data_IF_749193546328
#
_entry.id   IF_749193546328
#
_cell.length_a   1.000
_cell.length_b   1.000
_cell.length_c   1.000
_cell.angle_alpha   90.00
_cell.angle_beta   90.00
_cell.angle_gamma   90.00
#
_symmetry.space_group_name_H-M   'P 1'
#
loop_
_entity.id
_entity.type
_entity.pdbx_description
1 polymer ?
#
# COMPACT_ATOMS: atom_id res chain seq x y z
N UNK A 1 -10.38 -41.80 -11.69
CA UNK A 1 -10.84 -40.44 -12.43
C UNK A 1 -10.64 -39.67 -11.30
N UNK A 2 -10.32 -38.74 -11.30
CA UNK A 2 -10.19 -37.71 -9.87
C UNK A 2 -10.94 -36.80 -9.78
N UNK A 3 -10.95 -36.56 -8.09
CA UNK A 3 -11.64 -35.57 -6.90
C UNK A 3 -11.34 -34.39 -7.30
N UNK A 4 -11.91 -33.53 -7.90
CA UNK A 4 -11.74 -31.71 -7.53
C UNK A 4 -11.86 -31.58 -6.31
N UNK A 5 -10.37 -31.02 -5.71
CA UNK A 5 -9.92 -30.36 -4.35
C UNK A 5 -10.73 -28.89 -4.66
N UNK A 6 -11.79 -28.64 -4.39
CA UNK A 6 -11.43 -27.39 -3.99
C UNK A 6 -11.03 -26.67 -3.03
N UNK A 7 -9.77 -25.52 -2.81
CA UNK A 7 -8.98 -24.85 -1.94
C UNK A 7 -9.85 -24.18 -1.22
N UNK A 8 -10.18 -24.50 -0.18
CA UNK A 8 -10.57 -22.91 1.17
C UNK A 8 -9.54 -21.79 0.99
N UNK A 9 -10.09 -20.65 0.70
CA UNK A 9 -9.05 -19.84 0.63
C UNK A 9 -9.24 -19.03 2.46
N UNK A 10 -8.24 -19.56 3.44
CA UNK A 10 -8.44 -18.81 4.92
C UNK A 10 -7.07 -17.80 4.62
N UNK A 11 -7.50 -16.66 4.20
CA UNK A 11 -6.54 -15.37 4.32
C UNK A 11 -6.30 -14.23 5.22
N UNK A 12 -5.69 -14.63 6.59
CA UNK A 12 -5.57 -14.15 8.03
C UNK A 12 -6.03 -12.37 7.33
N UNK A 13 -7.13 -11.84 7.86
CA UNK A 13 -7.67 -10.09 7.53
C UNK A 13 -6.56 -9.59 8.58
N UNK A 14 -5.74 -9.02 8.44
CA UNK A 14 -4.83 -7.84 9.70
C UNK A 14 -5.15 -6.37 8.41
N UNK A 15 -6.09 -6.19 9.82
CA UNK A 15 -6.80 -4.90 9.48
C UNK A 15 -5.61 -3.80 8.76
N UNK A 16 -5.79 -2.52 8.34
CA UNK A 16 -5.05 -1.26 7.88
C UNK A 16 -6.05 -0.14 8.33
N UNK A 17 -5.84 0.52 9.44
CA UNK A 17 -6.50 1.51 9.82
C UNK A 17 -5.63 2.45 10.54
N UNK A 18 -5.08 3.46 9.39
CA UNK A 18 -4.18 4.51 9.67
C UNK A 18 -5.06 5.66 9.78
N UNK A 19 -4.62 6.15 10.76
CA UNK A 19 -5.74 7.55 11.22
C UNK A 19 -5.54 8.76 10.34
N UNK A 20 -6.79 9.18 10.12
CA UNK A 20 -6.86 10.51 10.18
C UNK A 20 -8.36 11.06 10.46
N UNK A 21 -8.69 11.89 10.92
CA UNK A 21 -9.94 12.38 11.93
C UNK A 21 -11.20 12.84 11.11
N UNK A 22 -12.69 12.37 11.54
CA UNK A 22 -13.76 12.71 12.20
C UNK A 22 -15.10 11.95 11.38
N UNK A 23 -15.35 11.41 12.04
CA UNK A 23 -16.83 10.63 12.67
C UNK A 23 -17.00 10.59 13.56
N UNK A 24 -18.06 11.48 14.44
CA UNK A 24 -18.71 11.53 15.72
C UNK A 24 -19.66 10.30 15.42
N UNK A 25 -19.15 9.16 15.72
CA UNK A 25 -20.02 8.39 16.11
C UNK A 25 -21.21 8.50 17.52
N UNK A 26 -22.03 8.77 17.67
CA UNK A 26 -22.81 8.49 19.30
C UNK A 26 -22.93 6.93 19.58
N UNK A 27 -22.23 7.33 20.60
CA UNK A 27 -22.02 6.05 21.77
C UNK A 27 -23.23 5.09 21.63
N UNK A 28 -22.69 4.02 21.58
CA UNK A 28 -23.84 2.61 22.17
C UNK A 28 -22.77 1.21 21.95
N UNK A 29 -22.17 1.49 23.46
CA UNK A 29 -21.06 0.62 24.55
C UNK A 29 -20.42 -0.67 23.49
N UNK A 30 -18.83 0.07 23.25
CA UNK A 30 -17.67 -0.84 23.91
C UNK A 30 -16.64 0.36 23.40
N UNK A 31 -15.78 0.76 24.74
CA UNK A 31 -14.84 1.49 24.69
C UNK A 31 -14.09 0.54 25.13
N UNK A 32 -13.04 -0.01 23.88
CA UNK A 32 -11.46 0.05 24.21
C UNK A 32 -10.57 0.67 23.22
N UNK A 33 -10.19 1.93 23.07
CA UNK A 33 -8.85 2.37 22.28
C UNK A 33 -7.64 1.32 23.14
N UNK A 34 -7.47 0.78 21.97
CA UNK A 34 -5.28 -0.05 22.25
C UNK A 34 -4.66 1.56 22.54
N UNK A 35 -3.85 1.44 23.18
CA UNK A 35 -2.55 1.93 24.15
C UNK A 35 -1.48 1.65 23.53
N UNK A 36 -0.58 2.35 22.73
CA UNK A 36 1.21 0.92 23.04
C UNK A 36 1.49 0.96 23.95
N UNK A 37 2.07 -0.18 23.74
CA UNK A 37 2.58 -0.92 24.76
C UNK A 37 2.20 -1.89 25.90
N UNK A 38 2.20 -2.32 26.55
CA UNK A 38 2.36 -4.07 26.17
C UNK A 38 1.02 -4.34 25.08
N UNK A 39 0.12 -5.02 24.05
CA UNK A 39 -0.35 -5.83 23.20
C UNK A 39 -1.14 -6.71 24.26
N UNK A 40 -1.92 -6.29 25.37
CA UNK A 40 -2.93 -6.87 26.00
C UNK A 40 -4.56 -6.32 25.57
N UNK A 41 -4.95 -6.60 24.12
CA UNK A 41 -6.29 -6.92 24.03
C UNK A 41 -7.16 -7.32 24.74
N UNK A 42 -7.64 -7.12 26.06
CA UNK A 42 -8.44 -7.24 27.21
C UNK A 42 -10.31 -7.33 26.20
N UNK A 43 -10.23 -7.06 25.42
CA UNK A 43 -12.07 -7.01 24.88
C UNK A 43 -12.15 -8.36 24.57
N UNK A 44 -13.59 -8.77 24.49
CA UNK A 44 -14.20 -9.67 24.19
C UNK A 44 -13.83 -9.76 22.48
N UNK A 45 -13.47 -10.89 22.20
CA UNK A 45 -12.96 -11.59 20.66
C UNK A 45 -14.35 -11.32 20.20
N UNK A 46 -14.96 -10.96 19.68
CA UNK A 46 -16.26 -10.79 18.56
C UNK A 46 -15.51 -11.83 17.82
N UNK A 47 -15.99 -12.93 17.25
CA UNK A 47 -15.63 -13.51 16.18
C UNK A 47 -16.77 -12.85 14.82
N UNK A 48 -15.88 -12.60 13.87
CA UNK A 48 -16.26 -11.59 12.81
C UNK A 48 -16.85 -12.65 12.08
N UNK A 49 -17.87 -13.33 12.12
CA UNK A 49 -19.08 -13.91 11.43
C UNK A 49 -18.71 -13.46 9.83
N UNK A 50 -18.46 -14.72 9.23
CA UNK A 50 -18.31 -14.72 7.70
C UNK A 50 -19.32 -14.26 6.85
N UNK A 51 -20.60 -14.66 7.61
CA UNK A 51 -21.69 -13.70 7.22
C UNK A 51 -22.51 -12.38 7.15
N UNK A 52 -21.43 -11.57 7.53
CA UNK A 52 -21.21 -9.99 7.71
C UNK A 52 -20.03 -9.97 7.37
N UNK A 53 -19.48 -10.63 6.14
CA UNK A 53 -18.29 -10.17 5.60
C UNK A 53 -18.74 -9.68 4.43
N UNK A 54 -18.74 -8.08 4.29
CA UNK A 54 -19.00 -7.51 2.51
C UNK A 54 -18.16 -8.65 1.41
N UNK A 55 -16.78 -8.93 1.49
CA UNK A 55 -16.20 -9.54 0.20
C UNK A 55 -16.48 -11.24 0.40
N UNK A 56 -17.29 -11.47 0.93
CA UNK A 56 -17.81 -12.86 1.22
C UNK A 56 -17.95 -13.72 0.05
N UNK A 57 -17.38 -14.37 -0.94
CA UNK A 57 -18.00 -14.91 -2.26
C UNK A 57 -17.30 -13.85 -3.06
N UNK A 58 -16.84 -12.66 -3.00
CA UNK A 58 -15.89 -11.85 -3.79
C UNK A 58 -14.58 -12.43 -4.24
N UNK A 59 -14.87 -13.29 -5.85
CA UNK A 59 -13.55 -13.41 -6.87
C UNK A 59 -13.28 -12.97 -7.89
N UNK A 60 -11.70 -12.19 -7.18
CA UNK A 60 -11.13 -11.09 -8.00
C UNK A 60 -9.76 -11.91 -8.84
N UNK A 61 -9.89 -12.94 -9.34
CA UNK A 61 -9.04 -13.60 -9.98
C UNK A 61 -7.82 -13.92 -9.02
N UNK A 62 -6.32 -14.23 -9.93
CA UNK A 62 -5.61 -14.87 -9.47
C UNK A 62 -4.53 -13.19 -9.07
N UNK A 63 -3.56 -13.33 -8.19
CA UNK A 63 -2.53 -12.17 -7.90
C UNK A 63 -2.69 -10.81 -7.70
N UNK A 64 -4.30 -11.07 -6.65
CA UNK A 64 -5.37 -10.04 -6.40
C UNK A 64 -4.00 -9.24 -5.43
N UNK A 65 -4.23 -8.14 -5.47
CA UNK A 65 -3.56 -6.93 -4.87
C UNK A 65 -4.28 -5.90 -4.30
N UNK A 66 -5.20 -5.99 -3.11
CA UNK A 66 -6.46 -5.07 -2.87
C UNK A 66 -5.22 -4.03 -2.28
N UNK A 67 -5.93 -2.69 -2.30
CA UNK A 67 -6.00 -1.31 -2.20
C UNK A 67 -7.22 -0.85 -1.60
N UNK A 68 -6.58 -0.17 -0.31
CA UNK A 68 -7.85 0.29 0.47
C UNK A 68 -7.87 2.03 0.23
N UNK A 69 -8.54 2.46 -0.19
CA UNK A 69 -8.06 4.26 -0.63
C UNK A 69 -9.75 5.02 -0.80
N UNK A 70 -10.01 6.29 -0.52
CA UNK A 70 -11.16 6.75 -0.44
C UNK A 70 -10.93 7.45 -1.94
N UNK A 71 -11.58 6.65 -3.25
CA UNK A 71 -10.64 7.12 -4.20
C UNK A 71 -11.51 8.53 -5.09
N UNK A 72 -13.14 8.26 -4.24
CA UNK A 72 -13.83 9.58 -4.95
C UNK A 72 -14.13 10.51 -4.51
N UNK A 73 -12.99 10.58 -3.30
CA UNK A 73 -13.41 11.91 -2.41
C UNK A 73 -14.62 11.93 -1.15
N UNK A 74 -15.70 11.07 -1.37
CA UNK A 74 -16.77 11.08 -0.54
C UNK A 74 -16.81 10.73 0.99
N UNK A 75 -15.41 10.41 1.33
CA UNK A 75 -14.96 10.04 2.73
C UNK A 75 -15.42 8.71 2.91
N UNK A 76 -15.99 8.03 2.36
CA UNK A 76 -15.44 6.75 2.56
C UNK A 76 -14.41 5.51 1.82
N UNK A 77 -14.17 4.32 2.58
CA UNK A 77 -12.96 3.83 1.63
C UNK A 77 -13.44 2.76 0.82
N UNK A 78 -13.26 2.98 -0.35
CA UNK A 78 -13.23 2.04 -1.28
C UNK A 78 -12.41 1.07 -1.57
N UNK A 79 -12.07 -0.22 -2.21
CA UNK A 79 -11.41 -1.04 -2.24
C UNK A 79 -10.83 -1.23 -3.94
N UNK A 80 -9.68 -0.74 -4.46
CA UNK A 80 -8.92 -1.28 -5.81
C UNK A 80 -8.41 -2.31 -5.42
N UNK A 81 -8.67 -3.28 -6.56
CA UNK A 81 -7.55 -4.44 -6.55
C UNK A 81 -6.99 -5.23 -7.83
N UNK A 82 -5.99 -4.67 -8.07
CA UNK A 82 -5.09 -5.49 -8.68
C UNK A 82 -5.02 -6.91 -9.30
N UNK A 83 -5.59 -7.19 -10.37
CA UNK A 83 -5.41 -8.49 -10.19
C UNK A 83 -4.94 -9.20 -12.05
N UNK A 84 -4.61 -10.31 -12.28
CA UNK A 84 -4.65 -11.03 -13.43
C UNK A 84 -5.81 -11.47 -13.98
N UNK A 85 -6.39 -11.20 -14.75
CA UNK A 85 -7.54 -11.47 -15.91
C UNK A 85 -7.17 -12.77 -16.43
N UNK A 86 -7.35 -13.97 -16.18
CA UNK A 86 -7.57 -15.27 -16.95
C UNK A 86 -7.96 -15.00 -18.13
N UNK A 87 -8.81 -14.75 -18.65
CA UNK A 87 -9.68 -14.50 -19.61
C UNK A 87 -8.56 -13.53 -20.74
N UNK A 88 -8.43 -12.55 -20.64
CA UNK A 88 -7.52 -11.67 -21.60
C UNK A 88 -6.32 -11.65 -21.02
N UNK A 89 -5.51 -12.54 -20.71
CA UNK A 89 -4.05 -12.23 -19.99
C UNK A 89 -3.51 -11.09 -20.15
N UNK A 90 -4.06 -10.10 -19.41
CA UNK A 90 -4.32 -9.04 -19.47
C UNK A 90 -4.25 -8.21 -17.00
N UNK A 91 -3.43 -7.89 -17.45
CA UNK A 91 -4.00 -7.21 -15.20
C UNK A 91 -4.87 -6.15 -15.72
N UNK A 92 -5.96 -5.84 -14.58
CA UNK A 92 -6.56 -5.13 -14.30
C UNK A 92 -6.53 -4.45 -13.20
N UNK A 93 -7.42 -3.58 -12.87
CA UNK A 93 -7.97 -2.98 -11.53
C UNK A 93 -9.24 -3.20 -11.62
N UNK A 94 -9.91 -3.86 -10.44
CA UNK A 94 -11.58 -3.90 -10.64
C UNK A 94 -11.47 -2.99 -9.05
N UNK A 95 -12.55 -2.23 -9.34
CA UNK A 95 -12.86 -0.82 -8.58
C UNK A 95 -14.14 -1.07 -7.87
N UNK A 96 -14.43 -1.86 -6.34
CA UNK A 96 -15.15 -1.73 -5.89
C UNK A 96 -15.50 -0.23 -4.78
N UNK A 97 -16.67 0.02 -5.09
CA UNK A 97 -17.28 2.00 -4.45
C UNK A 97 -17.66 1.36 -3.53
N UNK A 98 -17.76 1.57 -2.24
CA UNK A 98 -18.02 1.91 -0.97
C UNK A 98 -19.14 3.27 -1.43
N UNK A 99 -20.48 2.89 -0.94
CA UNK A 99 -21.42 3.86 -1.13
C UNK A 99 -21.85 4.22 0.05
N UNK A 100 -22.42 5.40 0.32
CA UNK A 100 -22.98 6.03 1.31
C UNK A 100 -23.94 5.40 2.55
N UNK A 101 -24.85 4.07 2.22
CA UNK A 101 -25.27 3.09 2.45
C UNK A 101 -24.55 1.94 3.26
N UNK A 102 -23.53 2.09 2.90
CA UNK A 102 -22.36 1.06 3.25
C UNK A 102 -22.33 0.01 2.32
N UNK A 103 -23.39 -0.40 1.36
CA UNK A 103 -23.04 -1.23 0.50
C UNK A 103 -21.88 -1.17 -0.83
N UNK A 104 -21.06 -2.23 -1.00
CA UNK A 104 -20.03 -2.43 -1.95
C UNK A 104 -20.38 -2.73 -3.30
N UNK A 105 -20.24 -2.25 -4.50
CA UNK A 105 -20.80 -2.34 -5.51
C UNK A 105 -19.06 -2.19 -6.33
N UNK A 106 -19.45 -3.38 -7.53
CA UNK A 106 -17.97 -3.32 -8.40
C UNK A 106 -18.99 -2.57 -9.41
N UNK A 107 -17.84 -1.44 -9.83
CA UNK A 107 -18.15 -0.41 -11.07
C UNK A 107 -17.17 -1.12 -12.33
N UNK A 108 -18.05 -1.65 -13.44
CA UNK A 108 -17.74 -1.99 -14.75
C UNK A 108 -17.99 -1.19 -15.71
N UNK A 109 -17.26 -1.14 -16.56
CA UNK A 109 -17.32 -0.66 -18.15
C UNK A 109 -16.80 0.62 -17.85
N UNK A 110 -18.00 1.53 -18.28
CA UNK A 110 -17.55 3.30 -18.20
C UNK A 110 -17.63 4.32 -17.17
N UNK A 111 -17.95 2.81 -15.83
CA UNK A 111 -18.41 3.09 -14.82
C UNK A 111 -17.07 2.96 -13.56
N UNK A 112 -16.20 2.45 -14.66
CA UNK A 112 -14.80 1.70 -13.82
C UNK A 112 -13.78 2.87 -14.60
N UNK A 113 -13.34 3.84 -14.15
CA UNK A 113 -11.75 5.05 -14.07
C UNK A 113 -11.30 3.45 -14.88
N UNK A 114 -10.83 2.67 -14.43
CA UNK A 114 -9.53 1.88 -14.39
C UNK A 114 -9.83 1.00 -15.60
N UNK A 115 -11.11 0.78 -16.56
CA UNK A 115 -11.56 0.10 -17.61
C UNK A 115 -11.04 0.61 -18.93
N UNK A 116 -10.14 -0.34 -19.38
CA UNK A 116 -9.12 -0.23 -20.85
C UNK A 116 -7.74 -0.08 -19.97
N UNK A 117 -7.20 0.48 -18.88
CA UNK A 117 -5.85 0.66 -19.07
C UNK A 117 -5.20 -0.44 -18.74
N UNK A 118 -4.38 -0.49 -19.96
CA UNK A 118 -3.29 -1.59 -20.24
C UNK A 118 -1.67 -1.61 -19.61
N UNK A 119 -1.05 -1.50 -18.44
CA UNK A 119 -0.19 -1.58 -18.15
C UNK A 119 0.56 -3.02 -17.59
N UNK A 120 -0.05 -4.18 -18.43
CA UNK A 120 -0.07 -5.52 -18.45
C UNK A 120 -0.01 -6.39 -17.09
N UNK A 121 0.41 -7.35 -16.82
CA UNK A 121 0.23 -8.47 -15.86
C UNK A 121 0.95 -8.02 -14.15
N UNK A 122 0.14 -9.00 -13.68
CA UNK A 122 0.70 -8.85 -12.26
C UNK A 122 0.90 -7.42 -11.33
N UNK A 123 0.75 -6.18 -11.79
CA UNK A 123 1.04 -5.24 -11.43
C UNK A 123 0.57 -4.59 -10.20
N UNK A 124 1.15 -4.07 -9.15
CA UNK A 124 1.10 -3.35 -8.01
C UNK A 124 0.95 -1.93 -7.86
N UNK A 125 -0.65 -1.77 -7.51
CA UNK A 125 -1.09 -0.33 -7.29
C UNK A 125 -0.56 0.70 -6.23
N UNK A 126 -0.12 1.86 -6.30
CA UNK A 126 -0.39 2.84 -5.13
C UNK A 126 -1.35 4.12 -5.32
N UNK A 127 -2.22 4.07 -4.62
CA UNK A 127 -3.17 5.50 -4.74
C UNK A 127 -2.89 6.47 -3.87
N UNK A 128 -2.46 7.21 -4.04
CA UNK A 128 -2.15 8.00 -3.75
C UNK A 128 -2.05 9.45 -4.04
N UNK A 129 -2.01 11.27 -3.80
CA UNK A 129 -2.35 12.61 -3.96
C UNK A 129 -1.20 12.36 -3.96
N UNK A 130 -0.59 12.43 -5.58
CA UNK A 130 1.44 12.14 -5.81
C UNK A 130 1.30 14.11 -6.18
N UNK A 131 0.75 14.48 -6.56
CA UNK A 131 1.26 16.13 -7.05
C UNK A 131 0.49 17.24 -5.90
N UNK A 132 -0.35 16.89 -4.58
CA UNK A 132 -1.08 17.68 -3.75
C UNK A 132 -1.94 17.91 -4.22
N UNK A 133 -3.05 17.92 -4.96
CA UNK A 133 -3.83 18.89 -5.53
C UNK A 133 -5.31 18.48 -4.75
N UNK A 134 -5.15 17.45 -3.91
CA UNK A 134 -5.99 17.26 -3.00
C UNK A 134 -7.03 16.24 -4.01
N UNK A 135 -6.83 15.22 -5.08
CA UNK A 135 -7.22 14.20 -5.36
C UNK A 135 -6.28 12.87 -5.98
N UNK A 136 -6.73 11.71 -5.91
CA UNK A 136 -6.14 10.65 -5.49
C UNK A 136 -5.54 10.42 -7.25
N UNK A 137 -4.08 9.72 -7.26
CA UNK A 137 -3.83 9.13 -8.79
C UNK A 137 -3.28 7.97 -8.28
N UNK A 138 -3.19 7.03 -9.16
CA UNK A 138 -2.57 5.82 -9.24
C UNK A 138 -1.23 5.69 -10.36
N UNK A 139 -0.74 4.82 -9.27
CA UNK A 139 0.98 4.38 -9.70
C UNK A 139 0.67 3.25 -9.83
N UNK A 140 0.94 2.62 -11.01
CA UNK A 140 1.31 1.03 -10.99
C UNK A 140 2.20 0.71 -11.52
N UNK A 141 2.80 -0.35 -11.31
CA UNK A 141 4.01 -1.07 -11.20
C UNK A 141 3.95 -2.30 -12.41
N UNK A 142 4.28 -2.76 -13.58
CA UNK A 142 4.37 -3.65 -14.35
C UNK A 142 4.62 -5.15 -13.86
N UNK A 143 4.73 -6.14 -14.61
CA UNK A 143 5.60 -7.59 -13.64
C UNK A 143 7.27 -7.66 -13.81
N UNK A 144 7.27 -6.88 -14.70
CA UNK A 144 8.87 -5.87 -14.38
C UNK A 144 9.25 -4.89 -13.70
N UNK A 145 8.55 -3.90 -13.21
CA UNK A 145 8.31 -3.18 -12.46
C UNK A 145 8.38 -1.51 -12.84
N UNK A 146 8.46 -1.88 -14.33
CA UNK A 146 8.14 -0.45 -14.42
C UNK A 146 6.68 0.39 -14.20
N UNK A 147 7.08 1.48 -13.84
CA UNK A 147 6.25 2.51 -13.15
C UNK A 147 5.50 3.57 -14.33
N UNK A 148 3.86 3.26 -14.27
CA UNK A 148 3.19 4.29 -14.75
C UNK A 148 2.60 4.96 -14.15
N UNK A 149 2.18 6.23 -14.39
CA UNK A 149 1.63 7.28 -13.45
C UNK A 149 0.33 7.63 -14.37
N UNK A 150 -0.70 7.89 -13.74
CA UNK A 150 -2.08 7.91 -13.91
C UNK A 150 -2.83 8.95 -13.01
N UNK A 151 -2.27 10.31 -13.85
CA UNK A 151 -2.97 11.61 -13.16
C UNK A 151 -4.18 11.67 -12.93
N UNK A 152 -4.72 11.75 -11.61
CA UNK A 152 -6.43 12.17 -12.16
C UNK A 152 -6.81 13.62 -12.18
N UNK A 153 -7.74 14.09 -12.99
CA UNK A 153 -7.94 15.30 -13.02
C UNK A 153 -8.77 15.95 -12.54
N UNK A 154 -8.91 17.31 -12.25
CA UNK A 154 -10.29 17.85 -11.72
C UNK A 154 -11.60 17.93 -12.18
N UNK A 155 -11.61 17.10 -13.50
CA UNK A 155 -12.65 16.81 -14.00
C UNK A 155 -13.14 15.05 -13.49
N UNK A 156 -12.38 14.73 -12.96
CA UNK A 156 -12.21 13.38 -12.64
C UNK A 156 -11.90 12.14 -13.46
N UNK A 157 -11.27 12.67 -14.84
CA UNK A 157 -10.84 11.73 -15.86
C UNK A 157 -9.24 11.22 -15.30
N UNK A 158 -9.12 10.14 -15.37
CA UNK A 158 -7.96 9.85 -15.19
C UNK A 158 -6.73 10.10 -16.52
N UNK A 159 -6.02 10.44 -16.42
CA UNK A 159 -4.63 10.51 -17.21
C UNK A 159 -3.55 9.71 -17.45
N UNK A 160 -2.62 9.00 -17.68
CA UNK A 160 -1.65 8.31 -18.44
C UNK A 160 -0.32 9.30 -18.80
N UNK A 161 0.04 10.22 -17.91
CA UNK A 161 1.40 10.64 -18.20
C UNK A 161 2.79 9.91 -18.56
N UNK A 162 3.21 10.50 -19.61
CA UNK A 162 4.25 9.85 -20.39
C UNK A 162 5.15 10.62 -20.79
N UNK A 163 6.86 10.11 -21.44
CA UNK A 163 7.79 11.17 -21.11
C UNK A 163 8.25 12.39 -19.88
N UNK A 164 8.56 13.00 -20.67
CA UNK A 164 8.99 14.27 -19.86
C UNK A 164 7.26 14.74 -18.68
N UNK A 165 6.23 14.60 -19.09
CA UNK A 165 5.11 14.32 -18.35
C UNK A 165 5.10 13.44 -16.88
N UNK A 166 6.11 12.28 -16.79
CA UNK A 166 5.33 11.26 -16.34
C UNK A 166 6.97 11.51 -15.16
N UNK A 167 6.42 11.30 -14.47
CA UNK A 167 7.63 12.08 -12.82
C UNK A 167 8.59 10.80 -12.72
N UNK A 168 8.02 9.34 -13.48
CA UNK A 168 9.16 8.09 -12.80
C UNK A 168 9.85 8.07 -14.42
N UNK A 169 9.65 8.85 -15.36
CA UNK A 169 10.08 8.43 -16.96
C UNK A 169 12.26 8.18 -16.41
N UNK A 170 12.38 6.85 -16.69
CA UNK A 170 14.09 7.11 -16.81
C UNK A 170 14.23 6.59 -15.24
N UNK A 171 13.79 6.26 -14.56
CA UNK A 171 13.98 5.45 -13.11
C UNK A 171 13.62 4.24 -13.18
N UNK A 172 15.18 3.52 -12.86
CA UNK A 172 15.64 2.34 -13.12
C UNK A 172 15.41 1.48 -11.86
N UNK A 173 14.29 0.24 -12.02
CA UNK A 173 13.49 -0.38 -10.78
C UNK A 173 14.32 -1.84 -11.41
N UNK A 174 14.30 -2.39 -10.10
CA UNK A 174 14.96 -3.72 -10.01
C UNK A 174 13.56 -4.99 -10.49
N UNK A 175 14.14 -6.11 -10.90
CA UNK A 175 12.74 -7.15 -10.72
C UNK A 175 12.39 -7.19 -9.62
N UNK A 176 11.19 -7.74 -9.75
CA UNK A 176 10.29 -7.61 -8.84
C UNK A 176 9.91 -6.49 -7.54
N UNK A 177 10.16 -5.16 -7.94
CA UNK A 177 10.66 -4.17 -6.94
C UNK A 177 9.18 -4.03 -5.90
N UNK A 178 9.27 -3.41 -5.18
CA UNK A 178 8.06 -3.35 -4.06
C UNK A 178 7.91 -1.51 -3.76
N UNK A 179 7.37 -0.69 -4.94
CA UNK A 179 7.44 0.61 -4.37
C UNK A 179 6.34 0.96 -3.19
N UNK A 180 6.80 1.75 -2.39
CA UNK A 180 5.66 2.39 -2.00
C UNK A 180 6.22 4.04 -1.87
N UNK A 181 5.15 4.90 -1.74
CA UNK A 181 4.72 6.45 -1.93
C UNK A 181 4.60 6.54 -0.25
N UNK A 182 5.15 7.82 0.32
CA UNK A 182 5.19 8.20 1.26
C UNK A 182 5.76 9.47 1.85
N UNK A 183 5.48 10.62 2.50
CA UNK A 183 5.97 11.89 2.93
C UNK A 183 7.12 11.24 3.73
N UNK A 184 8.13 10.71 3.83
CA UNK A 184 9.30 10.42 4.10
C UNK A 184 10.03 11.62 5.25
N UNK A 185 10.25 12.63 4.46
CA UNK A 185 10.84 13.42 5.56
C UNK A 185 10.25 14.92 6.15
N UNK A 186 8.62 15.05 6.17
CA UNK A 186 7.57 15.54 6.36
C UNK A 186 7.76 17.13 6.03
N UNK A 187 8.07 16.91 4.89
CA UNK A 187 7.92 18.25 4.11
C UNK A 187 6.67 18.61 3.16
N UNK A 188 5.90 17.64 3.13
CA UNK A 188 4.43 17.60 2.75
C UNK A 188 4.31 17.03 1.03
N UNK A 189 5.42 16.49 0.72
CA UNK A 189 5.72 15.90 -0.59
C UNK A 189 5.84 14.52 -0.65
N UNK A 190 5.32 13.65 -1.28
CA UNK A 190 5.57 12.15 -1.56
C UNK A 190 6.53 11.72 -2.14
N UNK A 191 7.28 11.11 -1.23
CA UNK A 191 8.26 9.80 -1.90
C UNK A 191 8.38 8.71 -2.43
N UNK A 192 9.28 8.22 -3.35
CA UNK A 192 9.10 7.01 -3.38
C UNK A 192 10.09 5.78 -2.88
N UNK A 193 9.81 4.96 -2.46
CA UNK A 193 10.91 3.75 -1.87
C UNK A 193 10.56 2.73 -3.07
N UNK A 194 11.55 2.34 -3.30
CA UNK A 194 11.62 0.71 -3.67
C UNK A 194 12.52 -0.33 -3.17
N UNK A 195 11.63 -1.61 -2.91
CA UNK A 195 11.78 -1.95 -2.10
C UNK A 195 12.67 -3.48 -2.95
N UNK A 196 14.58 -3.77 -3.51
CA UNK A 196 14.59 -4.32 -4.49
C UNK A 196 14.26 -5.82 -4.48
N UNK A 197 15.08 -6.85 -4.87
CA UNK A 197 15.45 -8.21 -5.04
C UNK A 197 16.45 -8.57 -4.29
N UNK A 198 17.61 -7.74 -4.02
CA UNK A 198 18.99 -7.85 -3.26
C UNK A 198 18.56 -7.57 -2.01
N UNK A 199 17.59 -7.20 -1.45
CA UNK A 199 17.17 -6.99 -0.03
C UNK A 199 17.42 -5.76 0.29
N UNK A 200 18.13 -4.30 -0.75
CA UNK A 200 17.65 -3.47 -0.33
C UNK A 200 16.92 -2.34 -0.90
N UNK A 201 17.00 -1.10 0.11
CA UNK A 201 15.92 0.08 -0.83
C UNK A 201 16.69 1.17 -1.62
N UNK A 202 16.00 1.49 -2.70
CA UNK A 202 15.91 2.87 -3.25
C UNK A 202 15.80 3.63 -2.57
N UNK A 203 15.71 5.17 -2.99
CA UNK A 203 15.15 6.55 -2.17
C UNK A 203 14.83 7.28 -3.26
N UNK A 204 13.55 7.69 -4.08
CA UNK A 204 13.79 9.23 -4.62
C UNK A 204 13.02 10.22 -3.83
N UNK A 205 13.42 10.98 -3.12
CA UNK A 205 13.15 11.99 -2.61
C UNK A 205 12.13 13.16 -3.85
N UNK A 206 11.30 13.55 -3.69
CA UNK A 206 10.61 14.42 -4.54
C UNK A 206 10.78 15.78 -3.53
N UNK A 207 11.38 17.12 -4.65
CA UNK A 207 12.02 18.06 -4.34
C UNK A 207 10.85 19.04 -4.27
N UNK A 208 10.86 20.16 -3.59
CA UNK A 208 9.66 21.54 -4.06
C UNK A 208 9.59 21.54 -5.72
N UNK A 209 10.47 21.52 -6.27
CA UNK A 209 10.38 21.85 -7.71
C UNK A 209 9.40 20.40 -8.72
N UNK A 210 9.15 19.80 -7.92
CA UNK A 210 8.10 18.32 -8.05
C UNK A 210 9.23 17.23 -9.02
N UNK A 211 10.69 17.54 -8.81
CA UNK A 211 11.48 16.50 -9.45
C UNK A 211 11.81 15.27 -8.47
N UNK A 212 11.77 14.28 -9.18
CA UNK A 212 12.36 13.10 -7.87
C UNK A 212 13.35 13.11 -8.22
N UNK A 213 14.65 13.00 -7.47
CA UNK A 213 15.89 12.62 -7.12
C UNK A 213 16.49 11.68 -6.82
N UNK A 214 17.27 10.68 -7.01
CA UNK A 214 17.66 9.07 -6.21
C UNK A 214 18.70 9.51 -5.37
N UNK A 215 18.58 9.65 -4.02
CA UNK A 215 19.29 9.49 -2.89
C UNK A 215 19.81 8.55 -2.87
N UNK A 216 21.52 9.22 -2.45
CA UNK A 216 22.93 7.80 -2.07
C UNK A 216 23.99 8.52 -1.34
N UNK A 217 24.58 6.94 -0.83
CA UNK A 217 25.54 7.84 0.35
C UNK A 217 24.51 8.10 1.32
N UNK A 218 24.98 8.77 2.13
CA UNK A 218 25.13 9.76 3.00
C UNK A 218 23.68 10.87 3.26
N UNK A 219 23.21 10.85 1.97
CA UNK A 219 22.18 11.51 1.73
C UNK A 219 20.76 10.23 1.73
N UNK A 220 20.65 9.16 1.72
CA UNK A 220 20.30 8.25 1.44
C UNK A 220 19.80 7.78 2.91
N UNK A 221 18.70 8.00 3.55
CA UNK A 221 18.36 7.47 5.31
C UNK A 221 18.43 6.04 5.35
N UNK A 222 18.11 5.13 4.02
CA UNK A 222 17.95 3.74 3.93
C UNK A 222 19.46 3.65 3.65
N UNK A 223 20.59 3.95 3.23
CA UNK A 223 21.67 3.63 3.12
C UNK A 223 22.48 2.49 4.33
N UNK A 224 23.23 1.29 3.91
CA UNK A 224 23.45 0.55 4.16
C UNK A 224 22.13 -0.38 5.19
N UNK A 225 21.01 -0.18 4.62
CA UNK A 225 20.04 -1.46 4.95
C UNK A 225 20.17 -2.22 3.86
N UNK A 226 20.11 -3.51 4.35
CA UNK A 226 19.85 -4.84 3.53
C UNK A 226 19.13 -6.07 4.20
N UNK A 227 17.84 -6.50 3.96
CA UNK A 227 17.05 -7.29 4.20
C UNK A 227 17.39 -9.09 3.63
N UNK A 228 18.36 -8.91 2.89
CA UNK A 228 18.77 -10.03 2.50
C UNK A 228 18.14 -10.31 1.06
N UNK A 229 17.09 -9.98 1.15
CA UNK A 229 16.23 -10.80 -0.32
C UNK A 229 14.97 -9.97 -0.58
N UNK A 230 14.52 -9.67 -1.50
CA UNK A 230 13.20 -8.85 -1.66
C UNK A 230 12.18 -8.46 -0.96
N UNK A 231 13.01 -7.22 -0.28
CA UNK A 231 12.82 -6.03 0.33
C UNK A 231 11.32 -5.71 0.38
N UNK A 232 10.24 -5.35 0.64
CA UNK A 232 8.97 -4.86 0.99
C UNK A 232 8.97 -3.64 2.28
N UNK A 233 9.46 -3.11 1.42
CA UNK A 233 9.33 -1.91 3.25
C UNK A 233 7.96 -1.00 3.23
N UNK A 234 7.39 -0.93 4.50
CA UNK A 234 6.40 -0.50 5.02
C UNK A 234 6.55 0.35 5.77
N UNK A 235 6.30 1.52 5.82
CA UNK A 235 6.78 3.13 6.29
C UNK A 235 5.61 3.29 7.05
N UNK A 236 5.78 3.40 8.87
CA UNK A 236 4.57 3.49 9.42
C UNK A 236 5.21 4.68 10.97
N UNK A 237 4.17 5.27 11.59
CA UNK A 237 4.53 5.71 12.82
C UNK A 237 4.62 4.19 13.72
N UNK A 238 4.99 3.66 14.53
CA UNK A 238 4.87 2.26 14.97
C UNK A 238 5.04 2.33 16.35
N UNK A 239 5.17 3.51 16.87
CA UNK A 239 5.86 4.23 18.07
C UNK A 239 5.01 4.79 18.68
N UNK A 240 4.35 5.61 17.48
CA UNK A 240 3.20 6.88 17.79
C UNK A 240 3.61 7.76 18.49
N UNK A 241 5.32 8.28 18.21
CA UNK A 241 5.99 9.61 18.83
C UNK A 241 5.75 10.53 17.24
N UNK A 242 5.50 10.02 16.33
CA UNK A 242 5.06 11.03 15.28
C UNK A 242 6.06 11.01 13.66
N UNK A 243 7.01 10.59 14.18
CA UNK A 243 7.92 10.05 12.97
C UNK A 243 7.61 9.29 12.25
N UNK A 244 7.53 8.70 11.06
CA UNK A 244 7.88 7.46 10.53
C UNK A 244 8.60 6.74 10.71
N UNK A 245 8.24 5.96 10.89
CA UNK A 245 9.58 4.54 11.28
C UNK A 245 8.95 3.77 9.71
N UNK A 246 10.23 2.51 9.55
CA UNK A 246 10.11 1.97 8.78
C UNK A 246 10.75 -0.14 8.83
N UNK A 247 9.26 -0.60 9.05
CA UNK A 247 9.24 -2.21 8.76
C UNK A 247 9.12 -2.40 7.26
N UNK A 248 10.61 -3.90 7.52
CA UNK A 248 10.60 -4.29 5.85
C UNK A 248 10.50 -5.87 5.87
N UNK A 249 9.53 -6.30 5.27
CA UNK A 249 9.56 -7.58 4.89
C UNK A 249 10.44 -7.97 4.15
N UNK A 250 11.04 -9.35 4.17
CA UNK A 250 11.61 -9.62 3.17
C UNK A 250 11.09 -11.30 2.76
N UNK A 251 11.56 -11.62 1.57
CA UNK A 251 11.14 -13.17 1.23
C UNK A 251 11.58 -14.20 1.54
N UNK A 252 12.09 -14.02 2.84
CA UNK A 252 12.61 -15.32 3.55
C UNK A 252 11.12 -15.26 4.55
N UNK A 253 9.95 -14.39 4.72
CA UNK A 253 9.17 -14.21 5.68
C UNK A 253 9.77 -13.40 7.09
N UNK A 254 10.62 -12.95 6.98
CA UNK A 254 11.21 -12.29 8.22
C UNK A 254 10.68 -10.66 8.10
N UNK A 255 10.14 -9.96 9.24
CA UNK A 255 10.24 -8.61 9.52
C UNK A 255 11.31 -7.80 10.06
N UNK A 256 12.18 -6.88 9.40
CA UNK A 256 12.97 -6.19 10.18
C UNK A 256 12.11 -4.98 10.68
N UNK A 257 12.71 -4.73 11.98
CA UNK A 257 12.04 -3.12 12.29
C UNK A 257 13.37 -2.14 12.03
N UNK A 258 13.03 -1.29 11.78
CA UNK A 258 14.22 0.44 12.01
C UNK A 258 13.30 1.22 12.35
N UNK A 259 13.41 1.44 13.53
CA UNK A 259 12.87 3.01 14.42
C UNK A 259 13.87 4.25 13.65
N UNK A 260 13.06 4.74 13.72
CA UNK A 260 13.31 6.32 13.39
C UNK A 260 13.58 6.94 14.38
N UNK A 261 14.69 7.91 14.59
CA UNK A 261 14.92 8.17 16.01
C UNK A 261 14.99 10.33 16.09
N UNK A 262 14.79 10.67 16.53
CA UNK A 262 14.52 12.26 16.86
C UNK A 262 15.59 13.05 15.65
N UNK A 263 16.56 12.35 15.55
CA UNK A 263 17.78 13.09 14.71
C UNK A 263 17.56 12.37 13.23
N UNK A 264 16.64 11.96 13.25
CA UNK A 264 16.56 11.20 11.65
C UNK A 264 17.08 10.57 11.46
N UNK A 265 17.39 9.70 11.80
CA UNK A 265 18.45 8.22 12.16
C UNK A 265 17.54 6.93 11.80
N UNK A 266 17.60 6.28 11.09
CA UNK A 266 17.13 4.62 11.26
C UNK A 266 18.09 3.73 12.21
N UNK A 267 17.63 3.33 12.93
CA UNK A 267 18.34 2.39 14.07
C UNK A 267 17.32 0.32 13.93
N UNK A 268 18.06 -0.18 13.41
CA UNK A 268 17.87 -1.38 13.42
C UNK A 268 18.08 -2.09 14.50
N UNK A 269 16.02 -2.63 14.85
CA UNK A 269 16.12 -2.74 16.16
C UNK A 269 16.12 -4.92 16.32
N UNK A 270 16.40 -5.08 17.64
CA UNK A 270 16.74 -6.78 17.49
C UNK A 270 16.29 -7.16 19.01
N UNK A 271 16.13 -8.59 18.99
CA UNK A 271 15.96 -9.06 20.45
C UNK A 271 14.99 -8.35 21.05
N UNK A 272 14.93 -8.40 22.59
CA UNK A 272 14.14 -7.60 23.15
C UNK A 272 13.31 -6.51 22.73
N UNK A 273 14.39 -5.63 21.62
CA UNK A 273 14.15 -4.23 21.33
C UNK A 273 13.28 -4.33 19.86
N UNK A 274 13.07 -5.49 19.31
CA UNK A 274 12.24 -5.97 18.10
C UNK A 274 10.87 -6.28 18.61
N UNK A 275 9.95 -5.71 18.29
CA UNK A 275 8.81 -5.73 18.75
C UNK A 275 8.09 -7.71 17.85
N UNK A 276 8.67 -7.81 16.78
CA UNK A 276 8.83 -9.00 15.62
C UNK A 276 9.57 -10.30 15.67
N UNK A 277 10.52 -10.02 17.13
CA UNK A 277 11.99 -11.23 17.24
C UNK A 277 10.57 -12.17 17.43
N UNK A 278 11.29 -13.24 16.80
CA UNK A 278 10.54 -14.82 17.25
C UNK A 278 9.14 -14.95 16.27
N UNK A 279 8.72 -13.84 15.20
CA UNK A 279 7.61 -14.49 14.60
C UNK A 279 8.68 -14.57 13.50
N UNK A 280 8.01 -15.88 12.96
CA UNK A 280 8.13 -16.78 11.48
C UNK A 280 7.34 -17.28 11.19
#
# INVERSE_FOLDING_TARGET
VGSGQAMRVGTLLVAILVASRLVNFTLGQATSFCNPKPLKCTGTTTTLDRSSNPFDGVNVGWGAKPVAVDWDGDGDIDLLVGNWDVGNQEGRIQFFERTADAALVERTGSSNPFDGLGFGSDGGQIAVDWDGDGDIDLIVCDVNCRIFFFERNADASLAERTGSSNPFDGIEVDWNAKPVAVDWDGDGDIDLLLGNSDGRIQFFERTADASLIERTGSSNPFDGINVERYAAPFPVDWDGDGDIDLLVGNGNGRIFFFERTADAKLIGRTGSSNPFDGIN
#
